data_IF_492547744622
#
_entry.id   IF_492547744622
#
_cell.length_a   1.000
_cell.length_b   1.000
_cell.length_c   1.000
_cell.angle_alpha   90.00
_cell.angle_beta   90.00
_cell.angle_gamma   90.00
#
_symmetry.space_group_name_H-M   'P 1'
#
loop_
_entity.id
_entity.type
_entity.pdbx_description
1 polymer ?
#
# COMPACT_ATOMS: atom_id res chain seq x y z
N UNK A 1 8.09 3.03 -16.74
CA UNK A 1 7.33 4.24 -16.14
C UNK A 1 5.55 4.05 -17.27
N UNK A 2 4.96 4.93 -16.76
CA UNK A 2 3.42 5.47 -16.79
C UNK A 2 2.87 5.83 -17.01
N UNK A 3 1.65 6.41 -17.76
CA UNK A 3 1.43 7.62 -17.94
C UNK A 3 0.25 7.71 -16.59
N UNK A 4 0.09 9.34 -15.88
CA UNK A 4 -1.14 9.06 -15.43
C UNK A 4 -2.52 8.54 -15.35
N UNK A 5 -2.67 8.68 -17.09
CA UNK A 5 -4.07 8.49 -17.14
C UNK A 5 -4.14 6.67 -17.36
N UNK A 6 -2.67 5.65 -17.70
CA UNK A 6 -2.99 4.54 -17.70
C UNK A 6 -3.02 4.26 -16.15
N UNK A 7 -2.41 4.84 -15.20
CA UNK A 7 -2.20 4.79 -13.66
C UNK A 7 -3.81 4.39 -13.31
N UNK A 8 -4.23 5.67 -13.77
CA UNK A 8 -6.02 5.90 -13.49
C UNK A 8 -6.75 5.06 -13.94
N UNK A 9 -6.29 4.44 -14.65
CA UNK A 9 -7.15 2.83 -15.39
C UNK A 9 -6.77 1.72 -14.85
N UNK A 10 -5.61 1.64 -14.09
CA UNK A 10 -5.04 0.50 -13.69
C UNK A 10 -5.83 0.78 -12.22
N UNK A 11 -6.02 1.39 -11.63
CA UNK A 11 -6.36 1.67 -10.05
C UNK A 11 -8.16 1.29 -10.02
N UNK A 12 -8.65 2.05 -11.28
CA UNK A 12 -9.83 1.64 -11.48
C UNK A 12 -10.20 0.43 -11.59
N UNK A 13 -9.66 -0.59 -12.30
CA UNK A 13 -9.62 -2.25 -12.15
C UNK A 13 -9.72 -2.70 -11.31
N UNK A 14 -8.54 -2.13 -10.24
CA UNK A 14 -8.31 -3.30 -8.80
C UNK A 14 -9.43 -2.82 -8.15
N UNK A 15 -9.52 -1.46 -7.74
CA UNK A 15 -10.40 -0.84 -7.24
C UNK A 15 -11.67 -2.07 -7.50
N UNK A 16 -12.28 -1.69 -8.46
CA UNK A 16 -13.58 -3.03 -9.46
C UNK A 16 -13.72 -3.96 -9.01
N UNK A 17 -12.15 -4.81 -8.88
CA UNK A 17 -12.00 -6.34 -8.74
C UNK A 17 -12.24 -6.21 -6.95
N UNK A 18 -11.43 -5.36 -6.04
CA UNK A 18 -11.34 -5.75 -4.96
C UNK A 18 -12.71 -5.39 -4.49
N UNK A 19 -13.69 -4.62 -4.57
CA UNK A 19 -15.04 -4.27 -3.99
C UNK A 19 -15.76 -5.66 -4.08
N UNK A 20 -15.29 -6.75 -4.67
CA UNK A 20 -16.29 -7.88 -5.15
C UNK A 20 -15.74 -9.02 -4.71
N UNK A 21 -14.68 -9.45 -4.73
CA UNK A 21 -13.81 -10.10 -3.81
C UNK A 21 -13.20 -10.08 -2.72
N UNK A 22 -12.12 -9.23 -2.24
CA UNK A 22 -11.74 -8.97 -0.75
C UNK A 22 -12.48 -8.51 0.13
N UNK A 23 -12.38 -8.74 1.44
CA UNK A 23 -12.85 -8.80 2.55
C UNK A 23 -12.72 -7.27 3.00
N UNK A 24 -10.93 -6.60 2.48
CA UNK A 24 -10.66 -5.40 2.55
C UNK A 24 -10.63 -4.86 1.36
N UNK A 25 -11.41 -4.07 0.49
CA UNK A 25 -11.20 -3.84 -0.54
C UNK A 25 -10.36 -2.50 -0.97
N UNK A 26 -9.65 -2.45 -1.96
CA UNK A 26 -9.47 -1.03 -2.46
C UNK A 26 -9.94 0.04 -2.87
N UNK A 27 -10.09 1.08 -2.11
CA UNK A 27 -10.74 2.67 -2.63
C UNK A 27 -10.34 3.66 -3.40
N UNK A 28 -10.91 4.11 -4.39
CA UNK A 28 -10.48 5.22 -5.11
C UNK A 28 -11.14 6.42 -4.24
N UNK A 29 -9.86 7.17 -4.09
CA UNK A 29 -9.79 8.61 -3.72
C UNK A 29 -10.16 9.82 -4.96
N UNK A 30 -10.69 10.55 -4.46
CA UNK A 30 -10.14 11.81 -5.50
C UNK A 30 -10.19 13.37 -4.54
N UNK A 31 -9.33 14.05 -4.60
CA UNK A 31 -9.34 15.36 -4.33
C UNK A 31 -8.38 16.28 -4.98
N UNK A 32 -8.99 17.34 -5.41
CA UNK A 32 -8.33 18.24 -6.74
C UNK A 32 -8.07 17.66 -8.13
N UNK A 33 -9.11 16.89 -8.58
CA UNK A 33 -8.84 16.16 -9.80
C UNK A 33 -7.44 15.06 -9.68
N UNK A 34 -7.12 14.74 -9.10
CA UNK A 34 -6.12 13.69 -8.14
C UNK A 34 -6.35 12.38 -8.17
N UNK A 35 -5.97 11.52 -8.35
CA UNK A 35 -6.89 10.10 -7.36
C UNK A 35 -6.04 9.27 -7.52
N UNK A 36 -5.89 8.37 -6.09
CA UNK A 36 -4.93 7.42 -5.98
C UNK A 36 -6.52 6.27 -5.03
N UNK A 37 -5.32 5.32 -4.63
CA UNK A 37 -6.45 4.10 -3.78
C UNK A 37 -6.03 3.73 -2.72
N UNK A 38 -6.50 3.74 -1.87
CA UNK A 38 -6.48 3.32 -0.58
C UNK A 38 -7.16 1.93 0.24
N UNK A 39 -6.09 1.12 1.07
CA UNK A 39 -6.64 0.06 1.61
C UNK A 39 -6.40 0.25 2.83
N UNK A 40 -7.29 -0.49 3.65
CA UNK A 40 -7.08 -0.27 5.10
C UNK A 40 -7.77 -1.71 5.77
N UNK A 41 -6.26 -2.33 5.81
CA UNK A 41 -6.48 -4.16 6.49
C UNK A 41 -5.98 -4.10 7.74
N UNK A 42 -5.60 -5.64 8.20
CA UNK A 42 -4.59 -5.91 9.33
C UNK A 42 -3.46 -6.64 8.88
N UNK A 43 -2.52 -6.58 9.12
CA UNK A 43 -1.54 -7.41 9.32
C UNK A 43 -0.94 -8.06 10.34
N UNK A 44 -0.30 -9.10 10.50
CA UNK A 44 0.28 -10.03 12.01
C UNK A 44 2.00 -9.48 11.99
N UNK A 45 2.38 -9.24 12.75
CA UNK A 45 3.99 -9.87 13.29
C UNK A 45 3.82 -11.13 13.42
N UNK A 46 5.51 -11.65 13.31
CA UNK A 46 6.14 -13.04 14.00
C UNK A 46 5.23 -13.30 14.80
N UNK A 47 4.92 -12.70 15.92
CA UNK A 47 4.07 -13.49 16.91
C UNK A 47 3.03 -13.83 16.75
N UNK A 48 2.36 -13.50 15.50
CA UNK A 48 0.87 -13.23 15.54
C UNK A 48 0.16 -12.01 16.09
N UNK A 49 0.75 -11.07 16.76
CA UNK A 49 -0.09 -10.03 16.93
C UNK A 49 0.03 -9.02 16.06
N UNK A 50 -1.72 -8.88 16.04
CA UNK A 50 -2.46 -8.22 15.13
C UNK A 50 -2.43 -6.79 14.87
N UNK A 51 -1.88 -5.81 14.29
CA UNK A 51 -1.76 -4.51 13.65
C UNK A 51 -2.51 -3.83 12.64
N UNK A 52 -3.04 -2.76 12.45
CA UNK A 52 -3.77 -2.21 11.31
C UNK A 52 -3.35 -1.23 10.37
N UNK A 53 -3.06 -1.58 9.19
CA UNK A 53 -2.68 -0.77 8.12
C UNK A 53 -3.09 -0.06 7.40
N UNK A 54 -2.72 0.91 7.09
CA UNK A 54 -2.99 1.88 6.14
C UNK A 54 -2.61 1.87 4.85
N UNK A 55 -2.70 1.40 3.78
CA UNK A 55 -1.72 1.80 2.12
C UNK A 55 -2.43 2.29 1.79
N UNK A 56 -1.76 3.08 0.72
CA UNK A 56 -2.14 3.98 -0.40
C UNK A 56 -1.17 4.16 -1.48
N UNK A 57 -2.00 3.94 -2.66
CA UNK A 57 -1.13 4.16 -4.11
C UNK A 57 -1.15 5.47 -4.57
N UNK A 58 -0.09 6.13 -4.70
CA UNK A 58 -0.46 7.65 -5.23
C UNK A 58 0.55 7.30 -6.61
N UNK A 59 0.41 8.65 -7.65
CA UNK A 59 0.90 8.73 -8.51
C UNK A 59 2.25 9.60 -8.72
N UNK A 60 3.32 9.70 -9.14
CA UNK A 60 4.40 10.33 -8.95
C UNK A 60 4.58 10.85 -10.17
N UNK A 61 4.51 11.96 -10.74
CA UNK A 61 4.47 12.93 -11.78
C UNK A 61 6.08 13.11 -12.06
N UNK A 62 7.04 13.01 -10.95
CA UNK A 62 8.24 13.35 -11.25
C UNK A 62 9.23 11.72 -11.58
N UNK A 63 8.73 11.29 -11.02
CA UNK A 63 9.23 9.83 -11.54
C UNK A 63 8.61 8.99 -12.56
N UNK A 64 6.86 9.23 -13.04
CA UNK A 64 5.84 9.00 -13.98
C UNK A 64 6.08 7.15 -12.92
N UNK A 65 6.10 6.91 -12.30
CA UNK A 65 5.31 5.47 -11.73
C UNK A 65 4.44 5.93 -10.07
N UNK A 66 3.75 4.69 -9.93
CA UNK A 66 3.31 4.10 -8.41
C UNK A 66 4.04 4.50 -7.41
N UNK A 67 3.80 4.98 -6.27
CA UNK A 67 4.74 5.76 -5.15
C UNK A 67 3.56 4.72 -3.90
N UNK A 68 4.16 3.62 -3.22
CA UNK A 68 3.51 2.90 -2.27
C UNK A 68 3.41 3.75 -0.80
N UNK A 69 2.67 4.34 -0.61
CA UNK A 69 2.13 4.81 0.92
C UNK A 69 1.35 4.02 1.95
N UNK A 70 2.09 4.08 3.77
CA UNK A 70 1.83 3.34 4.36
C UNK A 70 1.74 3.84 5.77
N UNK A 71 1.00 3.30 6.86
CA UNK A 71 1.35 3.34 8.13
C UNK A 71 0.87 1.95 8.90
N UNK A 72 1.95 1.35 9.83
CA UNK A 72 1.11 0.57 10.42
C UNK A 72 1.24 0.87 11.64
N UNK A 73 0.15 1.03 12.83
CA UNK A 73 0.18 1.42 13.79
C UNK A 73 -0.38 0.30 15.20
N UNK A 74 0.16 0.19 16.32
CA UNK A 74 -0.66 -0.62 17.14
C UNK A 74 -1.67 -0.17 17.52
N UNK A 75 -2.85 -0.85 18.06
CA UNK A 75 -4.20 -0.58 18.48
C UNK A 75 -4.42 -1.68 19.55
N UNK A 76 -4.14 -1.33 20.60
CA UNK A 76 -4.64 -2.77 21.48
C UNK A 76 -6.12 -2.81 21.82
N UNK A 77 -6.34 -3.73 22.89
CA UNK A 77 -7.75 -4.61 22.69
C UNK A 77 -8.86 -3.56 22.29
N UNK A 78 -8.83 -2.77 21.25
CA UNK A 78 -10.21 -1.95 21.26
C UNK A 78 -10.84 -2.20 19.88
N UNK A 79 -12.05 -3.21 20.07
CA UNK A 79 -13.16 -3.39 19.07
C UNK A 79 -13.96 -1.88 18.42
N UNK A 80 -13.60 -1.60 17.00
CA UNK A 80 -14.13 -0.71 16.65
C UNK A 80 -14.85 -1.01 15.09
N UNK A 81 -16.47 -1.19 15.38
CA UNK A 81 -17.40 -1.15 14.18
C UNK A 81 -17.35 0.08 13.91
N UNK A 82 -17.14 0.13 12.67
CA UNK A 82 -17.88 1.60 11.38
C UNK A 82 -17.80 2.85 12.24
N UNK A 83 -16.18 3.55 12.63
CA UNK A 83 -16.36 4.97 11.87
C UNK A 83 -14.86 5.55 11.70
N UNK A 84 -14.84 6.48 11.46
CA UNK A 84 -13.66 7.50 10.54
C UNK A 84 -12.30 6.86 11.11
N UNK A 85 -11.81 5.86 10.57
CA UNK A 85 -10.66 4.98 10.97
C UNK A 85 -9.43 5.89 11.14
N UNK A 86 -8.68 6.30 9.78
CA UNK A 86 -7.73 7.64 10.10
C UNK A 86 -7.49 8.56 11.20
N UNK A 87 -9.01 9.35 11.60
CA UNK A 87 -8.74 10.27 12.62
C UNK A 87 -8.67 9.31 13.80
N UNK A 88 -9.55 8.01 14.33
CA UNK A 88 -9.21 7.43 15.30
C UNK A 88 -7.96 6.86 15.61
N UNK A 89 -7.56 6.34 14.46
CA UNK A 89 -5.99 5.93 13.92
C UNK A 89 -4.89 6.85 14.76
N UNK A 90 -5.11 8.14 14.00
CA UNK A 90 -4.47 9.10 14.72
C UNK A 90 -4.12 9.34 15.72
N UNK A 91 -5.63 9.36 16.62
CA UNK A 91 -6.02 10.03 18.01
C UNK A 91 -5.41 8.73 19.01
N UNK A 92 -5.52 7.38 18.57
CA UNK A 92 -5.17 6.27 19.83
C UNK A 92 -4.43 5.22 19.39
N UNK A 93 -4.03 5.21 18.16
CA UNK A 93 -3.36 4.01 17.69
C UNK A 93 -1.62 4.73 18.05
N UNK A 94 -0.53 3.89 18.54
CA UNK A 94 0.88 3.81 18.46
C UNK A 94 1.47 3.80 16.89
N UNK A 95 1.54 4.79 16.28
CA UNK A 95 2.22 4.53 14.90
C UNK A 95 3.63 3.68 14.83
N UNK A 96 4.03 2.62 14.52
CA UNK A 96 5.26 1.75 14.63
C UNK A 96 6.33 2.10 13.95
N UNK A 97 7.15 2.58 14.87
CA UNK A 97 8.68 3.06 14.26
C UNK A 97 9.18 1.70 13.29
N UNK A 98 10.24 2.62 12.33
CA UNK A 98 10.49 1.85 10.91
C UNK A 98 11.38 0.70 11.35
N UNK A 99 12.48 0.76 12.87
CA UNK A 99 13.18 0.19 13.11
C UNK A 99 12.06 -1.22 13.48
N UNK A 100 11.03 -1.30 14.40
CA UNK A 100 10.16 -2.36 14.51
C UNK A 100 9.49 -2.97 13.43
N UNK A 101 9.95 -2.50 12.08
CA UNK A 101 9.01 -3.08 11.08
C UNK A 101 10.16 -4.97 10.68
N UNK A 102 11.05 -4.68 11.13
CA UNK A 102 11.55 -6.13 11.18
C UNK A 102 10.11 -7.09 11.90
N UNK A 103 10.07 -6.98 13.13
CA UNK A 103 9.46 -8.04 13.18
C UNK A 103 7.84 -8.34 12.04
N UNK A 104 7.82 -7.82 11.06
CA UNK A 104 6.65 -8.09 10.18
C UNK A 104 7.27 -9.10 9.33
N UNK A 105 8.27 -9.39 9.48
CA UNK A 105 8.92 -10.05 8.11
C UNK A 105 9.83 -10.84 8.32
N UNK A 106 9.43 -12.51 7.73
CA UNK A 106 9.94 -13.77 8.05
C UNK A 106 11.58 -14.19 7.43
N UNK A 107 12.11 -12.75 6.53
CA UNK A 107 13.15 -12.72 5.69
C UNK A 107 14.52 -11.67 6.52
N UNK A 108 15.65 -12.62 6.62
CA UNK A 108 16.55 -12.23 6.97
C UNK A 108 17.25 -10.59 5.96
N UNK A 109 16.92 -10.34 5.04
CA UNK A 109 17.35 -9.57 4.08
C UNK A 109 16.27 -8.30 3.89
N UNK A 110 16.20 -8.29 5.50
CA UNK A 110 14.83 -6.84 5.24
C UNK A 110 15.69 -5.44 5.81
N UNK A 111 17.16 -5.57 6.07
CA UNK A 111 17.66 -4.57 6.06
C UNK A 111 17.69 -3.76 4.89
N UNK A 112 18.62 -4.07 3.54
CA UNK A 112 18.23 -3.68 2.38
C UNK A 112 17.11 -2.88 2.15
N UNK A 113 15.61 -3.43 2.15
CA UNK A 113 14.62 -3.34 1.90
C UNK A 113 14.51 -1.54 2.80
N UNK A 114 14.62 -1.72 4.45
CA UNK A 114 14.18 -0.78 4.63
C UNK A 114 14.65 0.85 4.22
N UNK A 115 15.94 0.37 3.77
CA UNK A 115 17.16 1.49 3.46
C UNK A 115 15.87 2.26 1.99
N UNK A 116 14.92 1.87 1.32
CA UNK A 116 14.03 2.47 0.51
C UNK A 116 13.13 2.92 0.78
N UNK A 117 12.34 2.69 2.64
CA UNK A 117 11.63 3.42 2.88
C UNK A 117 12.07 4.76 3.83
N UNK A 118 10.93 5.88 3.33
CA UNK A 118 11.04 6.97 4.10
C UNK A 118 10.35 7.48 4.53
N UNK A 119 9.98 8.47 5.52
CA UNK A 119 9.31 9.10 6.04
C UNK A 119 9.04 10.60 5.29
N UNK A 120 7.67 10.47 4.98
CA UNK A 120 7.43 12.19 4.18
C UNK A 120 5.66 12.54 4.09
N UNK A 121 5.51 13.60 4.00
CA UNK A 121 3.93 13.87 4.24
C UNK A 121 3.32 13.22 2.66
N UNK A 122 1.86 12.89 3.16
CA UNK A 122 1.21 12.27 2.01
C UNK A 122 0.75 12.87 1.08
N UNK A 123 0.42 12.46 -0.18
CA UNK A 123 0.48 13.72 -0.96
C UNK A 123 -0.80 15.00 -1.28
N UNK A 124 -1.91 14.04 -0.73
CA UNK A 124 -3.05 14.09 -0.75
C UNK A 124 -3.68 14.66 0.55
N UNK A 125 -3.29 14.00 1.73
CA UNK A 125 -3.77 14.22 3.31
C UNK A 125 -2.99 14.61 4.16
N UNK A 126 -1.99 15.25 3.66
CA UNK A 126 -1.29 16.36 4.61
C UNK A 126 -0.72 15.73 6.42
N UNK A 127 -0.39 14.42 6.40
CA UNK A 127 -0.08 13.97 6.97
C UNK A 127 1.39 12.96 7.11
N UNK A 128 1.86 12.66 7.91
CA UNK A 128 3.03 11.57 7.93
C UNK A 128 3.07 10.30 7.86
N UNK A 129 3.41 9.41 6.47
CA UNK A 129 3.06 8.84 5.80
C UNK A 129 4.32 7.89 5.73
N UNK A 130 5.01 7.04 5.60
CA UNK A 130 6.19 6.29 5.28
C UNK A 130 5.88 5.73 3.79
N UNK A 131 6.83 6.31 2.86
CA UNK A 131 6.58 5.48 1.51
C UNK A 131 7.58 4.90 0.79
N UNK A 132 7.76 4.11 0.32
CA UNK A 132 8.77 3.17 -0.55
C UNK A 132 9.28 4.36 -1.79
N UNK A 133 10.86 4.53 -1.48
CA UNK A 133 10.87 6.06 -2.62
C UNK A 133 10.70 4.96 -4.21
N UNK A 134 10.49 5.98 -5.03
CA UNK A 134 9.84 5.54 -5.77
C UNK A 134 11.47 5.60 -7.30
N UNK A 135 12.44 6.01 -6.79
CA UNK A 135 13.39 6.25 -7.73
C UNK A 135 13.73 4.93 -8.96
N UNK A 136 13.91 3.68 -7.99
CA UNK A 136 14.03 2.03 -8.38
C UNK A 136 13.26 1.54 -9.06
N UNK A 137 11.83 1.48 -8.93
CA UNK A 137 10.08 1.78 -9.33
C UNK A 137 10.16 0.86 -11.26
N UNK A 138 11.00 2.57 -11.71
CA UNK A 138 10.79 2.24 -13.26
C UNK A 138 11.59 1.06 -13.42
N UNK A 139 12.88 0.85 -12.82
CA UNK A 139 13.97 0.08 -13.33
C UNK A 139 13.52 -1.24 -12.80
N UNK A 140 12.81 -1.67 -11.90
CA UNK A 140 12.60 -2.83 -11.24
C UNK A 140 11.07 -3.78 -12.24
N UNK A 141 10.36 -2.38 -12.56
CA UNK A 141 9.20 -2.60 -13.04
C UNK A 141 9.37 -2.64 -15.16
N UNK A 142 10.46 -2.69 -15.25
CA UNK A 142 11.02 -2.72 -16.73
C UNK A 142 10.36 -4.22 -17.45
N UNK A 143 10.92 -5.17 -16.69
CA UNK A 143 10.75 -6.17 -17.26
C UNK A 143 8.96 -7.24 -17.02
N UNK A 144 8.59 -6.34 -16.27
CA UNK A 144 6.90 -6.89 -16.32
C UNK A 144 5.98 -6.35 -16.94
N UNK A 145 5.38 -7.73 -17.89
CA UNK A 145 4.52 -7.54 -19.32
C UNK A 145 3.25 -7.66 -18.78
N UNK A 146 2.96 -7.70 -17.64
CA UNK A 146 1.36 -7.50 -17.50
C UNK A 146 0.36 -6.24 -17.78
N UNK A 147 -0.47 -6.83 -18.05
CA UNK A 147 -1.63 -5.65 -18.56
C UNK A 147 -1.71 -4.54 -17.59
N UNK A 148 -2.19 -4.90 -16.66
CA UNK A 148 -2.32 -3.82 -15.44
C UNK A 148 -1.11 -3.56 -14.42
N UNK A 149 -0.16 -2.44 -14.81
CA UNK A 149 1.23 -2.13 -14.49
C UNK A 149 1.01 -1.60 -12.93
N UNK A 150 0.16 -1.27 -12.19
CA UNK A 150 -0.09 -1.16 -10.96
C UNK A 150 -0.38 -2.04 -10.09
N UNK A 151 -1.36 -3.29 -10.95
CA UNK A 151 -1.11 -4.52 -9.90
C UNK A 151 0.16 -5.27 -10.28
N UNK A 152 0.76 -5.13 -10.75
CA UNK A 152 2.02 -5.51 -10.95
C UNK A 152 3.36 -5.08 -10.00
N UNK A 153 2.76 -4.14 -10.03
CA UNK A 153 3.75 -3.19 -8.75
C UNK A 153 3.63 -3.12 -7.65
N UNK A 154 1.91 -3.92 -6.81
CA UNK A 154 1.56 -4.34 -5.94
C UNK A 154 2.14 -5.33 -5.52
N UNK A 155 1.91 -6.26 -6.91
CA UNK A 155 2.32 -8.26 -6.55
C UNK A 155 4.09 -8.39 -6.14
N UNK A 156 4.69 -7.38 -6.42
CA UNK A 156 6.13 -7.46 -6.30
C UNK A 156 6.17 -6.79 -4.70
N UNK A 157 5.24 -5.68 -4.39
CA UNK A 157 5.36 -5.37 -2.99
C UNK A 157 5.24 -6.36 -2.38
N UNK A 158 4.03 -7.37 -2.48
CA UNK A 158 3.66 -8.22 -2.15
C UNK A 158 4.84 -9.53 -1.67
N UNK A 159 5.36 -9.80 -2.44
CA UNK A 159 6.48 -10.51 -2.32
C UNK A 159 7.51 -10.19 -1.54
N UNK A 160 7.37 -9.25 -1.25
CA UNK A 160 8.56 -8.51 -0.18
C UNK A 160 8.64 -8.48 1.20
N UNK A 161 7.19 -7.43 1.71
CA UNK A 161 6.96 -7.33 3.19
C UNK A 161 5.49 -7.15 3.10
N UNK A 162 4.50 -7.01 2.33
CA UNK A 162 3.16 -6.43 2.74
C UNK A 162 2.44 -7.34 2.82
N UNK A 163 2.76 -8.12 2.19
CA UNK A 163 1.55 -9.83 2.50
C UNK A 163 0.00 -9.15 2.34
N UNK A 164 -0.08 -9.02 0.98
CA UNK A 164 -1.92 -8.55 0.77
C UNK A 164 -2.77 -10.10 0.57
N UNK A 165 -3.69 -10.32 1.16
CA UNK A 165 -4.41 -11.37 0.96
C UNK A 165 -5.04 -10.72 -0.34
N UNK A 166 -4.52 -11.84 -1.74
CA UNK A 166 -4.82 -11.24 -3.42
C UNK A 166 -5.72 -12.90 -3.43
N UNK A 167 -6.93 -12.72 -3.82
CA UNK A 167 -8.05 -13.81 -4.44
C UNK A 167 -6.92 -13.93 -5.59
N UNK A 168 -6.81 -15.29 -5.91
CA UNK A 168 -6.28 -16.04 -7.39
C UNK A 168 -6.92 -15.43 -8.82
N UNK A 169 -7.94 -15.07 -8.90
CA UNK A 169 -8.97 -14.47 -9.39
C UNK A 169 -8.31 -12.86 -10.20
N UNK A 170 -7.96 -12.34 -9.09
CA UNK A 170 -7.00 -10.97 -9.66
C UNK A 170 -5.71 -11.09 -10.98
N UNK A 171 -4.94 -12.28 -10.67
CA UNK A 171 -4.31 -12.50 -11.72
C UNK A 171 -4.61 -12.88 -12.88
N UNK A 172 -5.96 -13.32 -13.13
CA UNK A 172 -6.34 -14.07 -14.27
C UNK A 172 -6.78 -12.85 -15.36
N UNK A 173 -7.11 -11.72 -14.88
CA UNK A 173 -7.12 -10.74 -15.83
C UNK A 173 -6.38 -9.82 -15.53
N UNK A 174 -5.18 -9.83 -15.11
CA UNK A 174 -3.66 -8.54 -15.32
C UNK A 174 -2.75 -9.39 -15.78
N UNK A 175 -2.40 -10.50 -16.11
CA UNK A 175 -2.05 -11.35 -17.16
C UNK A 175 -2.00 -11.63 -18.52
#
# INVERSE_FOLDING_TARGET
>A
MISEQKFIEDIQQICGFSLKLCKNPWIIKNLNNKKWMEMNDFVCDVSGKKYKRCSSICYSEVYSVPVFWFNIYNFGKFNYSKLKLIFLLFLNGKLIPLEDFKNFTFRKETNEFLEFISQGEHPFLGIAFYNIHPCKTAELMQNFKGKNYVLCFLSLLNATIFYFDWPLEFFKNAC
#
